data_IF_647061869121
#
_entry.id   IF_647061869121
#
_cell.length_a   1.000
_cell.length_b   1.000
_cell.length_c   1.000
_cell.angle_alpha   90.00
_cell.angle_beta   90.00
_cell.angle_gamma   90.00
#
_symmetry.space_group_name_H-M   'P 1'
#
loop_
_entity.id
_entity.type
_entity.pdbx_description
1 polymer ?
#
# COMPACT_ATOMS: atom_id res chain seq x y z
N UNK A 1 23.99 19.85 -59.86
CA UNK A 1 23.55 18.52 -59.25
C UNK A 1 24.07 17.50 -58.45
N UNK A 2 23.05 17.95 -56.72
CA UNK A 2 24.31 17.33 -55.63
C UNK A 2 23.24 16.07 -55.52
N UNK A 3 23.86 14.63 -55.92
CA UNK A 3 22.99 13.31 -55.80
C UNK A 3 22.88 13.16 -53.92
N UNK A 4 21.75 13.11 -53.63
CA UNK A 4 21.51 12.60 -52.74
C UNK A 4 22.01 10.88 -52.46
N UNK A 5 22.59 10.96 -51.21
CA UNK A 5 22.96 9.43 -51.19
C UNK A 5 22.10 8.67 -50.60
N UNK A 6 21.06 8.43 -51.12
CA UNK A 6 19.76 7.49 -50.69
C UNK A 6 20.38 6.14 -49.58
N UNK A 7 21.79 5.61 -49.62
CA UNK A 7 22.11 4.56 -48.59
C UNK A 7 21.81 4.96 -47.35
N UNK A 8 22.17 6.48 -46.94
CA UNK A 8 22.43 6.54 -45.41
C UNK A 8 21.02 6.68 -44.81
N UNK A 9 19.64 7.38 -46.03
CA UNK A 9 18.95 7.60 -45.07
C UNK A 9 18.21 6.06 -44.94
N UNK A 10 18.29 5.39 -45.39
CA UNK A 10 17.67 4.15 -45.27
C UNK A 10 17.79 3.43 -43.74
N UNK A 11 19.09 3.52 -43.62
CA UNK A 11 19.91 3.62 -42.10
C UNK A 11 19.38 3.88 -40.94
N UNK A 12 19.01 4.80 -41.30
CA UNK A 12 18.74 5.91 -40.09
C UNK A 12 16.93 5.87 -39.82
N UNK A 13 16.09 5.42 -40.95
CA UNK A 13 15.33 4.87 -40.98
C UNK A 13 14.92 3.42 -39.82
N UNK A 14 15.79 3.06 -40.34
CA UNK A 14 15.62 1.22 -39.39
C UNK A 14 16.08 1.51 -37.71
N UNK A 15 17.19 2.13 -37.69
CA UNK A 15 17.39 2.46 -36.29
C UNK A 15 16.58 3.27 -35.35
N UNK A 16 15.15 4.03 -36.23
CA UNK A 16 14.81 4.59 -35.30
C UNK A 16 13.52 3.39 -35.31
N UNK A 17 12.97 2.62 -36.03
CA UNK A 17 12.09 1.82 -35.66
C UNK A 17 12.28 0.87 -34.96
N UNK A 18 14.06 0.38 -34.79
CA UNK A 18 14.54 -0.51 -34.03
C UNK A 18 14.10 -0.04 -32.42
N UNK A 19 14.40 1.88 -32.55
CA UNK A 19 14.43 2.79 -31.24
C UNK A 19 12.94 2.62 -30.48
N UNK A 20 12.17 2.58 -31.49
CA UNK A 20 10.42 2.58 -31.41
C UNK A 20 9.96 1.55 -30.89
N UNK A 21 10.53 0.89 -31.45
CA UNK A 21 9.98 -1.22 -30.99
C UNK A 21 10.40 -1.32 -29.83
N UNK A 22 11.52 -0.99 -29.47
CA UNK A 22 12.32 -1.26 -28.04
C UNK A 22 11.20 -0.15 -27.13
N UNK A 23 11.47 0.93 -27.48
CA UNK A 23 10.17 1.85 -26.51
C UNK A 23 9.24 0.77 -26.52
N UNK A 24 8.66 0.87 -27.42
CA UNK A 24 7.19 0.14 -27.33
C UNK A 24 7.03 -1.12 -26.55
N UNK A 25 8.25 -2.01 -26.37
CA UNK A 25 8.69 -3.10 -26.07
C UNK A 25 8.75 -3.14 -24.46
N UNK A 26 9.44 -1.62 -23.73
CA UNK A 26 9.71 -1.76 -22.65
C UNK A 26 8.28 -0.87 -22.17
N UNK A 27 7.57 -0.15 -22.74
CA UNK A 27 5.92 0.72 -22.01
C UNK A 27 5.55 -0.61 -22.25
N UNK A 28 5.18 -1.71 -23.33
CA UNK A 28 4.04 -2.94 -22.99
C UNK A 28 4.80 -3.90 -21.74
N UNK A 29 5.94 -3.86 -21.28
CA UNK A 29 6.71 -4.84 -20.13
C UNK A 29 5.96 -4.46 -19.01
N UNK A 30 5.50 -2.85 -18.97
CA UNK A 30 4.57 -2.69 -17.62
C UNK A 30 3.54 -3.36 -17.76
N UNK A 31 3.30 -5.26 -17.39
CA UNK A 31 2.64 -5.86 -16.95
C UNK A 31 1.52 -5.34 -15.48
N UNK A 32 0.63 -4.63 -15.97
CA UNK A 32 -0.38 -4.41 -14.86
C UNK A 32 -0.61 -5.34 -14.02
N UNK A 33 0.05 -5.74 -12.51
CA UNK A 33 0.23 -6.93 -12.15
C UNK A 33 -0.90 -7.01 -11.06
N UNK A 34 -1.85 -7.66 -11.06
CA UNK A 34 -2.78 -7.45 -9.77
C UNK A 34 -2.59 -7.96 -8.69
N UNK A 35 -2.54 -6.73 -7.87
CA UNK A 35 -1.91 -7.08 -6.35
C UNK A 35 -3.03 -7.93 -5.71
N UNK A 36 -4.13 -7.74 -5.99
CA UNK A 36 -4.89 -9.03 -5.17
C UNK A 36 -4.24 -10.00 -5.05
N UNK A 37 -3.73 -11.01 -6.40
CA UNK A 37 -2.62 -11.74 -6.67
C UNK A 37 -1.76 -11.84 -5.59
N UNK A 38 -0.90 -10.92 -5.23
CA UNK A 38 0.27 -10.08 -4.70
C UNK A 38 -0.25 -11.26 -3.02
N UNK A 39 -1.60 -10.03 -2.87
CA UNK A 39 -1.74 -10.45 -0.91
C UNK A 39 -2.64 -11.39 -0.85
N UNK A 40 -3.30 -12.42 -1.55
CA UNK A 40 -3.44 -13.61 -1.52
C UNK A 40 -2.27 -13.99 -1.15
N UNK A 41 -1.09 -13.80 -2.15
CA UNK A 41 0.04 -14.57 -1.78
C UNK A 41 0.60 -14.54 -0.57
N UNK A 42 0.57 -12.88 -0.34
CA UNK A 42 1.28 -12.59 1.43
C UNK A 42 0.52 -14.11 2.27
N UNK A 43 -0.91 -13.59 2.04
CA UNK A 43 -2.02 -14.19 2.79
C UNK A 43 -1.55 -15.83 3.27
N UNK A 44 -1.25 -16.50 2.39
CA UNK A 44 -0.91 -17.94 2.21
C UNK A 44 0.31 -18.60 2.69
N UNK A 45 1.57 -17.54 2.17
CA UNK A 45 2.72 -17.99 3.06
C UNK A 45 3.16 -17.61 4.40
N UNK A 46 2.44 -16.19 5.06
CA UNK A 46 2.01 -15.77 6.35
C UNK A 46 1.21 -16.95 6.33
N UNK A 47 0.55 -18.26 6.59
CA UNK A 47 -0.35 -19.30 7.05
C UNK A 47 0.64 -20.10 7.48
N UNK A 48 1.66 -20.28 5.93
CA UNK A 48 2.36 -21.40 5.82
C UNK A 48 3.24 -21.62 7.12
N UNK A 49 3.73 -19.78 7.51
CA UNK A 49 4.89 -19.64 8.32
C UNK A 49 4.15 -19.98 9.86
N UNK A 50 2.68 -19.47 10.25
CA UNK A 50 2.25 -18.82 11.75
C UNK A 50 1.62 -20.12 11.97
N UNK A 51 0.67 -20.94 10.69
CA UNK A 51 -0.29 -21.79 11.25
C UNK A 51 0.40 -23.34 11.12
N UNK A 52 1.82 -23.51 10.26
CA UNK A 52 2.15 -24.56 9.73
C UNK A 52 3.98 -25.12 9.97
N UNK A 53 4.32 -23.53 11.08
CA UNK A 53 5.65 -23.53 11.31
C UNK A 53 6.72 -24.04 10.39
N UNK A 54 6.47 -23.84 8.85
CA UNK A 54 7.37 -24.42 8.38
C UNK A 54 8.04 -22.62 7.86
N UNK A 55 9.28 -22.53 8.00
CA UNK A 55 10.02 -21.23 7.77
C UNK A 55 10.72 -21.06 6.60
N UNK A 56 11.79 -22.74 5.76
CA UNK A 56 11.68 -22.45 5.12
C UNK A 56 11.68 -22.57 3.65
N UNK A 57 9.88 -22.90 3.40
CA UNK A 57 9.41 -23.13 2.45
C UNK A 57 8.42 -21.68 2.66
N UNK A 58 8.66 -20.96 3.61
CA UNK A 58 7.74 -19.65 3.36
C UNK A 58 8.37 -18.76 3.14
N UNK A 59 10.05 -19.10 3.24
CA UNK A 59 11.26 -17.94 2.91
C UNK A 59 11.08 -18.08 1.16
N UNK A 60 10.95 -19.26 0.89
CA UNK A 60 11.11 -19.48 -0.79
C UNK A 60 10.44 -19.32 -1.26
N UNK A 61 8.53 -19.22 -0.81
CA UNK A 61 7.57 -18.60 -1.67
C UNK A 61 7.76 -16.91 -1.57
N UNK A 62 8.01 -16.51 -0.26
CA UNK A 62 8.76 -15.08 -0.45
C UNK A 62 9.48 -14.16 -1.36
N UNK A 63 10.58 -15.61 -1.45
CA UNK A 63 11.86 -14.96 -2.53
C UNK A 63 11.28 -14.73 -4.19
N UNK A 64 10.02 -16.21 -4.46
CA UNK A 64 9.57 -16.32 -5.50
C UNK A 64 8.38 -14.86 -5.79
N UNK A 65 7.89 -14.69 -4.51
CA UNK A 65 7.02 -13.53 -4.49
C UNK A 65 7.51 -12.01 -4.72
N UNK A 66 8.52 -11.90 -4.33
CA UNK A 66 9.36 -10.53 -4.20
C UNK A 66 9.99 -10.41 -5.64
N UNK A 67 10.59 -11.79 -6.34
CA UNK A 67 11.09 -11.15 -7.44
C UNK A 67 9.93 -10.61 -8.59
N UNK A 68 8.49 -11.67 -8.54
CA UNK A 68 7.65 -11.40 -9.13
C UNK A 68 6.73 -9.79 -9.13
N UNK A 69 6.80 -9.22 -7.94
CA UNK A 69 6.42 -7.86 -7.27
C UNK A 69 7.37 -7.07 -6.67
N UNK A 70 6.67 -5.97 -6.68
CA UNK A 70 7.31 -4.24 -5.89
C UNK A 70 6.72 -4.94 -3.85
N UNK A 71 7.27 -5.05 -3.34
CA UNK A 71 6.93 -5.58 -1.95
C UNK A 71 6.10 -3.73 -1.57
N UNK A 72 4.95 -4.48 -0.76
CA UNK A 72 4.16 -3.47 -0.16
C UNK A 72 3.91 -3.80 0.97
N UNK A 73 3.39 -3.17 2.12
CA UNK A 73 3.02 -3.32 3.50
C UNK A 73 1.54 -3.28 3.61
N UNK A 74 1.03 -4.13 3.84
CA UNK A 74 -0.41 -4.18 4.17
C UNK A 74 -0.41 -3.89 5.89
N UNK A 75 -2.00 -3.01 5.87
CA UNK A 75 -2.07 -2.60 7.63
C UNK A 75 -1.88 -3.65 8.95
N UNK A 76 -1.12 -3.54 9.59
CA UNK A 76 -0.60 -4.46 10.63
C UNK A 76 0.69 -5.38 10.19
N UNK A 77 1.09 -5.45 9.25
CA UNK A 77 1.84 -6.02 7.71
C UNK A 77 3.09 -5.53 7.99
N UNK A 78 4.10 -6.33 7.80
CA UNK A 78 5.92 -5.71 6.76
C UNK A 78 6.02 -6.93 6.65
N UNK A 79 5.55 -7.46 5.42
CA UNK A 79 5.83 -8.88 4.98
C UNK A 79 7.32 -8.85 4.19
N UNK A 80 7.38 -7.59 3.75
CA UNK A 80 9.15 -7.73 3.40
C UNK A 80 10.00 -7.62 4.38
N UNK A 81 9.87 -6.67 5.06
CA UNK A 81 10.50 -6.81 6.21
C UNK A 81 10.52 -8.20 7.16
N UNK A 82 9.66 -8.80 7.57
CA UNK A 82 9.23 -10.53 8.13
C UNK A 82 10.24 -11.57 6.92
N UNK A 83 9.94 -11.72 5.88
CA UNK A 83 10.43 -12.11 5.12
C UNK A 83 12.31 -11.72 5.17
N UNK A 84 13.28 -10.81 5.22
CA UNK A 84 14.36 -10.46 5.07
C UNK A 84 14.58 -10.63 6.70
N UNK A 85 14.04 -10.54 7.75
CA UNK A 85 14.30 -11.15 9.13
C UNK A 85 14.35 -13.01 9.17
N UNK A 86 13.27 -13.31 8.68
CA UNK A 86 13.09 -14.43 8.69
C UNK A 86 14.34 -15.08 7.83
N UNK A 87 14.52 -14.47 6.90
CA UNK A 87 15.63 -15.61 5.71
C UNK A 87 17.29 -15.37 6.57
N UNK A 88 16.91 -14.22 7.23
CA UNK A 88 18.37 -13.90 8.17
C UNK A 88 18.74 -14.93 8.71
N UNK A 89 17.42 -14.89 9.66
CA UNK A 89 17.45 -16.28 10.88
C UNK A 89 18.28 -17.32 10.56
N UNK A 90 17.25 -18.20 9.43
CA UNK A 90 17.23 -19.18 9.04
C UNK A 90 18.52 -19.24 8.13
N UNK A 91 19.87 -18.30 8.29
CA UNK A 91 20.97 -18.18 6.84
C UNK A 91 20.25 -18.13 5.87
N UNK A 92 19.77 -17.76 5.25
CA UNK A 92 19.22 -17.88 3.80
C UNK A 92 19.35 -16.59 2.87
N UNK A 93 19.98 -16.85 1.76
CA UNK A 93 20.13 -15.66 1.13
C UNK A 93 18.67 -14.90 1.02
N UNK A 94 18.70 -13.41 1.37
CA UNK A 94 18.01 -12.66 0.80
C UNK A 94 18.07 -11.39 0.03
N UNK A 95 19.09 -11.50 -0.68
CA UNK A 95 19.32 -10.51 -1.37
C UNK A 95 20.63 -9.86 -0.88
N UNK A 96 21.15 -9.52 0.48
CA UNK A 96 22.00 -8.53 1.39
C UNK A 96 21.74 -6.79 1.20
N UNK A 97 22.17 -6.43 1.04
CA UNK A 97 22.20 -4.64 1.12
C UNK A 97 21.10 -4.16 0.17
N UNK A 98 21.20 -4.71 -1.44
CA UNK A 98 20.46 -4.60 -2.22
C UNK A 98 18.88 -4.56 -1.59
N UNK A 99 18.29 -5.44 -1.06
CA UNK A 99 17.40 -6.01 -0.33
C UNK A 99 16.96 -5.08 0.70
N UNK A 100 17.79 -4.80 1.30
CA UNK A 100 17.40 -3.44 2.75
C UNK A 100 17.45 -2.64 2.00
N UNK A 101 18.57 -1.71 1.01
CA UNK A 101 18.13 -0.31 0.49
C UNK A 101 16.27 -0.70 -0.07
N UNK A 102 15.72 -1.83 -0.82
CA UNK A 102 14.16 -2.07 -1.11
C UNK A 102 13.78 -1.71 -0.14
N UNK A 103 13.70 -2.19 1.10
CA UNK A 103 13.09 -1.89 2.57
C UNK A 103 13.00 -0.56 2.78
N UNK A 104 14.07 0.71 2.86
CA UNK A 104 13.91 1.58 3.30
C UNK A 104 12.43 2.52 2.68
N UNK A 105 12.32 2.64 1.83
CA UNK A 105 10.84 2.92 1.09
C UNK A 105 9.63 2.99 1.74
N UNK A 106 9.61 1.23 2.22
CA UNK A 106 8.36 0.68 2.99
C UNK A 106 8.38 1.10 4.40
N UNK A 107 9.25 1.27 5.16
CA UNK A 107 9.52 1.76 6.52
C UNK A 107 9.48 3.63 6.55
N UNK A 108 10.12 3.97 5.98
CA UNK A 108 10.31 5.75 6.05
C UNK A 108 8.90 6.70 6.26
N UNK A 109 7.51 6.14 5.64
CA UNK A 109 6.15 7.00 6.24
C UNK A 109 6.26 6.57 7.94
N UNK A 110 7.00 5.70 8.72
CA UNK A 110 7.07 5.89 9.89
C UNK A 110 8.34 5.68 9.87
N UNK A 111 9.22 6.38 9.36
CA UNK A 111 10.89 6.55 10.23
C UNK A 111 11.27 6.94 11.78
N UNK A 112 10.22 8.17 11.70
CA UNK A 112 10.82 8.40 13.17
C UNK A 112 10.58 7.64 14.14
N UNK A 113 9.82 6.62 14.29
CA UNK A 113 9.45 5.54 15.14
C UNK A 113 10.67 4.34 14.87
N UNK A 114 10.57 4.29 13.65
CA UNK A 114 11.07 2.95 13.03
C UNK A 114 13.24 3.24 13.55
N UNK A 115 13.27 3.89 13.80
CA UNK A 115 14.56 4.22 13.86
C UNK A 115 15.21 4.13 15.11
N UNK A 116 14.08 3.92 16.25
CA UNK A 116 14.33 3.64 17.61
C UNK A 116 14.42 2.01 17.48
N UNK A 117 14.09 0.96 16.66
CA UNK A 117 14.03 -0.38 16.81
C UNK A 117 15.50 -0.78 16.55
N UNK A 118 16.05 -1.06 17.72
CA UNK A 118 16.94 -1.33 17.75
C UNK A 118 17.78 -2.76 16.76
N UNK A 119 16.82 -3.91 16.85
CA UNK A 119 16.77 -4.95 16.00
C UNK A 119 16.58 -4.82 14.34
N UNK A 120 15.67 -3.56 14.23
CA UNK A 120 16.19 -3.24 12.66
C UNK A 120 17.24 -2.37 12.41
N UNK A 121 17.82 -1.41 13.07
CA UNK A 121 19.24 -1.13 13.08
C UNK A 121 20.11 -1.94 12.96
N UNK A 122 20.49 -2.64 13.98
CA UNK A 122 21.38 -3.84 14.28
C UNK A 122 21.33 -4.92 12.63
N UNK A 123 20.35 -4.93 12.06
CA UNK A 123 20.23 -6.26 10.91
C UNK A 123 20.95 -4.87 9.70
N UNK A 124 20.78 -3.77 9.57
CA UNK A 124 21.29 -2.75 8.40
C UNK A 124 22.79 -2.72 8.88
N UNK A 125 23.62 -2.59 10.04
CA UNK A 125 24.85 -2.72 10.41
C UNK A 125 25.53 -4.02 10.45
N UNK A 126 24.68 -5.65 10.53
CA UNK A 126 25.35 -6.16 10.25
C UNK A 126 26.22 -6.62 8.30
N UNK A 127 24.82 -5.90 7.70
CA UNK A 127 25.78 -5.60 6.15
C UNK A 127 26.21 -4.56 6.19
N UNK A 128 27.01 -3.83 7.13
CA UNK A 128 27.19 -3.32 6.29
C UNK A 128 26.81 -2.04 6.04
N UNK A 129 25.69 -1.11 6.60
CA UNK A 129 25.10 -0.21 5.97
C UNK A 129 24.78 0.88 7.38
N UNK A 130 25.57 1.78 7.27
CA UNK A 130 25.48 3.06 8.62
C UNK A 130 23.92 3.58 8.58
N UNK A 131 23.75 3.87 9.87
CA UNK A 131 22.07 4.84 10.17
C UNK A 131 22.50 6.15 9.49
N UNK A 132 23.57 6.98 9.25
CA UNK A 132 23.80 8.10 8.54
C UNK A 132 23.14 7.49 6.77
N UNK A 133 23.87 6.40 6.08
CA UNK A 133 23.10 6.08 5.33
C UNK A 133 21.92 5.63 4.93
N UNK A 134 20.77 4.92 6.09
CA UNK A 134 19.67 5.39 6.35
C UNK A 134 19.08 6.72 6.30
N UNK A 135 19.62 7.78 6.87
CA UNK A 135 18.66 8.94 7.15
C UNK A 135 18.60 8.99 6.17
N UNK A 136 20.01 9.28 4.95
CA UNK A 136 20.21 9.83 3.78
C UNK A 136 19.12 9.31 2.44
N UNK A 137 18.95 7.85 2.58
CA UNK A 137 18.28 7.05 1.97
C UNK A 137 16.30 7.64 2.36
N UNK A 138 16.58 8.00 3.94
CA UNK A 138 14.88 8.26 3.99
C UNK A 138 14.40 9.93 3.36
N UNK A 139 15.64 10.87 3.93
CA UNK A 139 15.45 12.11 3.31
C UNK A 139 15.67 12.07 1.53
N UNK A 140 15.80 10.85 0.85
CA UNK A 140 15.88 11.01 -0.66
C UNK A 140 14.28 10.97 -0.94
N UNK A 141 13.96 9.48 -0.18
CA UNK A 141 12.41 9.25 -0.11
C UNK A 141 11.26 10.46 -0.05
N UNK A 142 11.82 11.59 0.84
CA UNK A 142 11.38 12.47 1.47
C UNK A 142 10.85 13.57 0.01
N UNK A 143 12.38 13.61 -0.64
CA UNK A 143 12.34 14.29 -1.67
C UNK A 143 11.55 14.28 -2.74
N UNK A 144 11.05 12.79 -2.84
CA UNK A 144 10.59 11.82 -3.83
C UNK A 144 8.74 12.60 -3.65
N UNK A 145 8.28 12.90 -2.46
CA UNK A 145 6.67 13.51 -2.39
C UNK A 145 6.49 14.50 -2.66
N UNK A 146 5.29 14.51 -3.04
CA UNK A 146 4.89 15.61 -4.09
C UNK A 146 3.43 16.67 -2.68
N UNK A 147 4.95 17.81 -2.36
CA UNK A 147 4.61 18.39 -1.85
C UNK A 147 2.86 19.42 -1.60
N UNK A 148 2.75 19.96 -2.48
CA UNK A 148 2.07 20.51 -3.55
C UNK A 148 0.48 19.65 -2.90
N UNK A 149 0.66 18.13 -3.05
CA UNK A 149 -0.64 17.29 -2.23
C UNK A 149 -0.37 17.41 -1.02
N UNK A 150 0.83 16.88 -0.36
CA UNK A 150 0.98 16.96 0.91
C UNK A 150 -0.14 18.31 1.74
N UNK A 151 0.30 19.12 1.16
CA UNK A 151 -0.24 20.55 1.70
C UNK A 151 -1.78 20.32 1.26
N UNK A 152 -2.21 20.68 0.13
CA UNK A 152 -3.73 19.94 -0.25
C UNK A 152 -4.69 19.30 0.35
N UNK A 153 -4.04 17.78 0.76
CA UNK A 153 -4.10 16.50 1.58
C UNK A 153 -4.34 17.16 3.13
N UNK A 154 -3.15 17.91 3.59
CA UNK A 154 -3.25 18.54 5.34
C UNK A 154 -5.13 19.24 5.43
N UNK A 155 -5.01 20.04 4.66
CA UNK A 155 -5.92 20.96 4.63
C UNK A 155 -7.40 19.89 4.93
N UNK A 156 -6.91 19.07 3.84
CA UNK A 156 -8.57 17.94 3.60
C UNK A 156 -8.64 17.64 4.98
N UNK A 157 -7.19 16.77 5.29
CA UNK A 157 -7.81 15.93 7.00
C UNK A 157 -8.04 16.98 7.81
N UNK A 158 -7.18 18.13 8.24
CA UNK A 158 -7.59 18.72 9.16
C UNK A 158 -9.12 19.51 9.34
N UNK A 159 -9.56 19.56 8.24
CA UNK A 159 -11.54 19.94 7.96
C UNK A 159 -11.91 18.54 8.54
N UNK A 160 -11.45 17.22 8.05
CA UNK A 160 -12.04 16.08 8.58
C UNK A 160 -12.44 16.26 9.67
N UNK A 161 -11.02 16.01 10.75
CA UNK A 161 -10.34 16.07 12.32
C UNK A 161 -11.72 17.24 12.92
N UNK A 162 -11.95 18.38 12.21
CA UNK A 162 -12.55 19.72 13.15
C UNK A 162 -13.41 19.31 13.27
N UNK A 163 -13.95 19.18 11.86
CA UNK A 163 -15.53 18.83 11.57
C UNK A 163 -15.84 17.81 12.77
N UNK A 164 -15.01 16.98 13.49
CA UNK A 164 -16.02 15.79 13.86
C UNK A 164 -15.67 16.33 15.20
N UNK A 165 -15.34 17.23 16.04
CA UNK A 165 -14.94 17.98 17.58
C UNK A 165 -16.29 18.62 17.36
N UNK A 166 -16.22 19.46 16.99
CA UNK A 166 -17.74 20.42 17.36
C UNK A 166 -18.60 19.98 15.65
N UNK A 167 -19.43 18.70 15.88
CA UNK A 167 -20.54 18.14 14.62
C UNK A 167 -21.19 19.25 14.85
N UNK A 168 -21.61 20.09 14.44
CA UNK A 168 -22.86 20.77 13.45
C UNK A 168 -23.10 20.25 12.25
N UNK A 169 -24.00 19.05 11.95
CA UNK A 169 -24.37 18.11 10.63
C UNK A 169 -24.56 18.78 9.17
N UNK A 170 -24.40 20.25 9.09
CA UNK A 170 -24.51 20.57 8.09
C UNK A 170 -22.84 20.97 7.14
N UNK A 171 -22.27 21.32 8.37
CA UNK A 171 -20.86 21.82 8.01
C UNK A 171 -20.14 20.88 7.36
N UNK A 172 -20.56 18.73 8.78
CA UNK A 172 -19.41 18.33 8.21
C UNK A 172 -20.12 18.00 6.68
N UNK A 173 -21.60 17.81 6.60
CA UNK A 173 -21.84 17.02 5.03
C UNK A 173 -20.94 18.01 3.93
N UNK A 174 -20.94 19.69 4.01
CA UNK A 174 -20.11 20.40 3.35
C UNK A 174 -18.51 19.54 3.12
N UNK A 175 -18.18 19.58 4.20
CA UNK A 175 -16.58 19.37 4.54
C UNK A 175 -16.37 18.25 3.75
N UNK A 176 -17.19 17.08 4.18
CA UNK A 176 -17.17 15.45 3.29
C UNK A 176 -17.65 16.09 2.19
N UNK A 177 -18.27 16.57 1.14
CA UNK A 177 -18.50 16.76 -0.26
C UNK A 177 -16.81 17.18 -0.91
N UNK A 178 -16.71 18.20 0.09
CA UNK A 178 -15.51 19.14 -0.84
C UNK A 178 -14.16 18.44 -0.66
N UNK A 179 -14.29 17.25 0.82
CA UNK A 179 -13.35 16.02 0.62
C UNK A 179 -13.17 15.01 -0.40
N UNK A 180 -14.68 14.48 -1.05
CA UNK A 180 -14.68 13.85 -1.75
C UNK A 180 -14.62 14.05 -3.66
N UNK A 181 -14.39 15.58 -3.65
CA UNK A 181 -14.28 16.20 -4.94
C UNK A 181 -12.99 16.64 -5.09
N UNK A 182 -12.24 16.83 -3.59
CA UNK A 182 -10.58 16.47 -3.80
C UNK A 182 -10.05 15.40 -4.01
N UNK A 183 -10.80 14.19 -3.82
CA UNK A 183 -9.93 12.95 -3.70
C UNK A 183 -10.60 12.46 -5.43
N UNK A 184 -11.69 13.06 -6.34
CA UNK A 184 -12.23 12.42 -7.41
C UNK A 184 -10.92 13.60 -8.18
N UNK A 185 -10.40 14.62 -8.14
CA UNK A 185 -9.42 15.17 -8.51
C UNK A 185 -8.30 14.79 -8.77
N UNK A 186 -8.24 14.40 -7.52
CA UNK A 186 -6.87 13.63 -6.99
C UNK A 186 -6.32 12.17 -7.86
N UNK A 187 -7.88 11.66 -7.95
CA UNK A 187 -7.72 10.00 -8.97
C UNK A 187 -7.62 10.36 -10.64
N UNK A 188 -8.32 11.85 -11.01
CA UNK A 188 -8.53 12.12 -11.94
C UNK A 188 -6.67 12.85 -12.51
N UNK A 189 -6.02 13.32 -11.56
CA UNK A 189 -4.98 14.25 -12.24
C UNK A 189 -3.64 13.26 -11.70
N UNK A 190 -3.54 12.22 -10.80
CA UNK A 190 -2.63 12.15 -10.22
C UNK A 190 -2.81 10.89 -9.53
N UNK A 191 -3.36 9.83 -9.44
CA UNK A 191 -3.98 8.56 -9.25
C UNK A 191 -4.26 8.47 -7.91
N UNK A 192 -4.26 7.57 -7.16
CA UNK A 192 -4.52 7.20 -5.42
C UNK A 192 -3.30 7.78 -4.66
N UNK A 193 -4.12 8.56 -3.26
CA UNK A 193 -2.82 9.42 -2.85
C UNK A 193 -2.41 8.50 -2.03
N UNK A 194 -1.45 7.64 -2.33
CA UNK A 194 -0.77 6.46 -1.81
C UNK A 194 0.81 7.07 -0.55
N UNK A 195 1.07 6.62 0.13
CA UNK A 195 1.95 7.30 1.22
C UNK A 195 3.32 7.16 0.42
N UNK A 196 3.60 6.57 -0.37
CA UNK A 196 4.41 7.31 -1.69
C UNK A 196 4.61 8.39 -2.23
N UNK A 197 3.25 8.88 -2.23
CA UNK A 197 3.15 10.11 -3.29
C UNK A 197 2.99 11.12 -2.10
N UNK A 198 2.00 11.50 -1.13
CA UNK A 198 1.60 12.25 0.00
C UNK A 198 2.12 11.95 1.28
N UNK A 199 2.76 10.87 1.42
CA UNK A 199 3.78 10.59 2.80
C UNK A 199 2.79 10.03 3.50
N UNK A 200 2.70 10.38 5.18
CA UNK A 200 2.33 9.81 6.37
C UNK A 200 2.01 10.79 7.27
N UNK A 201 2.49 11.64 7.16
CA UNK A 201 3.11 12.92 8.02
C UNK A 201 3.21 14.04 7.60
N UNK A 202 3.12 15.22 7.38
CA UNK A 202 3.22 16.51 7.36
C UNK A 202 3.67 17.27 8.24
N UNK A 203 5.01 17.30 8.98
CA UNK A 203 6.05 17.35 9.69
C UNK A 203 5.24 16.77 11.31
N UNK A 204 4.49 17.07 11.83
CA UNK A 204 4.11 16.53 13.70
C UNK A 204 2.18 15.90 12.76
N UNK A 205 1.80 16.65 12.04
CA UNK A 205 0.57 16.30 11.45
C UNK A 205 0.30 14.83 10.70
N UNK A 206 -0.28 13.87 11.21
CA UNK A 206 -0.69 12.74 10.88
C UNK A 206 -1.81 12.57 10.14
N UNK A 207 -1.94 12.14 8.88
CA UNK A 207 -2.39 11.85 7.36
C UNK A 207 -2.68 10.46 7.11
N UNK A 208 -3.53 9.48 7.81
CA UNK A 208 -3.92 8.37 7.61
C UNK A 208 -5.05 8.68 6.50
N UNK A 209 -5.23 7.80 4.86
CA UNK A 209 -5.49 8.16 4.08
C UNK A 209 -7.34 7.12 4.19
N UNK A 210 -7.35 6.21 4.99
CA UNK A 210 -8.00 5.16 5.16
C UNK A 210 -9.55 6.30 6.44
N UNK A 211 -9.61 7.05 6.90
CA UNK A 211 -10.55 7.95 7.91
C UNK A 211 -10.79 8.53 6.81
N UNK A 212 -10.19 9.08 5.79
CA UNK A 212 -11.30 10.06 4.86
C UNK A 212 -11.80 9.61 3.99
N UNK A 213 -11.08 8.32 3.28
CA UNK A 213 -11.96 7.43 2.43
C UNK A 213 -13.32 7.16 3.02
N UNK A 214 -12.92 6.57 4.40
CA UNK A 214 -13.66 5.50 4.73
C UNK A 214 -15.26 6.40 5.12
N UNK A 215 -15.21 8.19 5.39
CA UNK A 215 -16.27 8.99 5.79
C UNK A 215 -17.12 9.72 4.50
N UNK A 216 -16.08 9.57 3.01
CA UNK A 216 -16.85 9.90 2.38
C UNK A 216 -17.84 8.66 1.52
N UNK A 217 -17.62 7.58 2.34
CA UNK A 217 -18.51 6.49 1.97
C UNK A 217 -20.34 6.63 2.25
N UNK A 218 -20.26 7.36 2.65
CA UNK A 218 -21.51 7.57 3.80
C UNK A 218 -22.45 8.35 2.14
N UNK A 219 -21.74 9.31 1.57
CA UNK A 219 -22.39 10.17 0.37
C UNK A 219 -22.94 9.60 -1.12
N UNK A 220 -24.20 8.87 -0.75
CA UNK A 220 -24.45 7.53 -2.05
C UNK A 220 -24.13 8.47 -3.82
N UNK A 221 -24.19 10.29 -3.85
CA UNK A 221 -23.57 10.46 -5.06
C UNK A 221 -22.16 10.35 -4.73
N UNK A 222 -21.47 9.59 -4.60
CA UNK A 222 -19.76 9.97 -4.22
C UNK A 222 -19.35 8.12 -4.35
N UNK A 223 -20.54 7.10 -3.84
CA UNK A 223 -20.03 6.28 -2.91
C UNK A 223 -19.88 5.36 -4.16
N UNK A 224 -20.39 5.10 -5.47
CA UNK A 224 -20.55 4.28 -6.59
C UNK A 224 -19.47 4.65 -7.30
N UNK A 225 -18.99 6.10 -7.44
CA UNK A 225 -18.00 6.15 -8.47
C UNK A 225 -16.60 5.44 -7.72
N UNK A 226 -16.65 6.11 -5.86
CA UNK A 226 -15.28 5.83 -4.86
C UNK A 226 -15.47 4.07 -4.99
N UNK A 227 -16.39 3.44 -4.80
CA UNK A 227 -16.18 1.77 -4.90
C UNK A 227 -15.58 1.30 -6.24
N UNK A 228 -16.24 1.91 -7.55
CA UNK A 228 -15.41 1.32 -8.66
C UNK A 228 -13.98 1.81 -8.93
N UNK A 229 -13.73 3.14 -8.27
CA UNK A 229 -11.95 3.47 -8.46
C UNK A 229 -10.94 2.92 -7.63
N UNK A 230 -12.04 2.99 -6.32
CA UNK A 230 -10.70 2.26 -5.19
C UNK A 230 -10.50 1.02 -5.31
N UNK A 231 -11.33 0.40 -6.37
CA UNK A 231 -10.89 -1.09 -6.52
C UNK A 231 -10.09 -1.31 -7.07
N UNK A 232 -10.10 -0.98 -8.56
CA UNK A 232 -9.21 -0.51 -9.66
C UNK A 232 -7.87 0.07 -8.80
N UNK A 233 -7.59 0.86 -7.52
CA UNK A 233 -5.91 0.96 -7.19
C UNK A 233 -5.79 0.09 -6.04
N UNK A 234 -6.55 -1.15 -5.79
CA UNK A 234 -6.41 -2.20 -4.43
C UNK A 234 -5.78 -3.38 -5.85
N UNK A 235 -6.10 -3.18 -7.06
CA UNK A 235 -5.48 -4.31 -7.83
C UNK A 235 -4.18 -3.36 -8.75
N UNK A 236 -4.00 -2.04 -8.42
CA UNK A 236 -2.75 -1.88 -8.84
C UNK A 236 -1.92 -1.58 -7.63
N UNK A 237 -1.94 -2.02 -6.16
CA UNK A 237 -1.64 -2.16 -5.16
C UNK A 237 -1.10 -1.11 -4.65
N UNK A 238 -1.99 0.13 -5.17
CA UNK A 238 -1.94 1.57 -5.05
C UNK A 238 -2.90 2.10 -3.28
N UNK A 239 -3.89 1.45 -3.52
CA UNK A 239 -5.18 1.23 -2.54
C UNK A 239 -5.15 0.13 -1.14
N UNK A 240 -4.92 0.18 0.00
CA UNK A 240 -4.59 -0.85 0.90
C UNK A 240 -6.33 -1.78 0.87
N UNK A 241 -6.05 -3.00 0.51
CA UNK A 241 -7.66 -3.69 0.35
C UNK A 241 -8.56 -3.42 1.62
N UNK A 242 -7.47 -3.29 2.96
CA UNK A 242 -8.77 -3.24 4.04
C UNK A 242 -9.20 -1.61 4.20
N UNK A 243 -8.13 -0.38 3.78
CA UNK A 243 -9.44 0.92 3.47
C UNK A 243 -10.77 0.84 2.65
N UNK A 244 -10.08 -0.01 1.10
CA UNK A 244 -11.44 -0.38 0.60
C UNK A 244 -12.80 -0.79 1.41
N UNK A 245 -12.66 -1.83 2.07
CA UNK A 245 -13.10 -3.29 2.48
C UNK A 245 -13.62 -2.30 3.60
N UNK A 246 -13.37 -1.31 4.47
CA UNK A 246 -13.87 -0.87 5.42
C UNK A 246 -14.49 0.39 4.84
N UNK A 247 -14.23 1.08 4.04
CA UNK A 247 -15.40 2.12 2.89
C UNK A 247 -16.82 1.52 2.59
N UNK A 248 -16.45 0.20 2.16
CA UNK A 248 -17.56 -0.64 1.54
C UNK A 248 -18.83 -1.14 2.86
N UNK A 249 -17.67 -1.73 4.25
CA UNK A 249 -18.22 -1.86 5.37
C UNK A 249 -19.24 -0.85 5.88
N UNK A 250 -18.91 0.18 5.97
CA UNK A 250 -19.25 1.46 6.45
C UNK A 250 -20.80 1.81 5.57
N UNK A 251 -20.69 1.79 4.26
CA UNK A 251 -21.90 2.33 3.31
C UNK A 251 -22.82 1.36 3.71
N UNK A 252 -22.44 -0.18 4.04
CA UNK A 252 -23.38 -1.67 4.17
C UNK A 252 -24.00 -1.00 5.53
N UNK A 253 -23.51 -0.67 6.32
CA UNK A 253 -23.54 -0.14 7.75
C UNK A 253 -24.49 0.87 7.36
N UNK A 254 -24.51 2.14 7.28
CA UNK A 254 -25.29 3.12 7.14
C UNK A 254 -26.73 2.73 6.53
N UNK A 255 -27.10 1.63 5.37
CA UNK A 255 -27.96 0.81 4.54
C UNK A 255 -28.52 -0.12 5.62
N UNK A 256 -28.06 -0.80 6.70
CA UNK A 256 -28.49 -1.62 7.55
C UNK A 256 -28.50 -2.77 6.56
N UNK A 257 -27.21 -3.24 5.84
CA UNK A 257 -26.85 -4.47 5.18
C UNK A 257 -25.72 -5.03 5.69
N UNK A 258 -25.86 -6.58 5.56
CA UNK A 258 -25.18 -7.49 6.09
C UNK A 258 -23.44 -7.00 5.49
N UNK A 259 -22.27 -6.65 6.50
CA UNK A 259 -20.67 -6.06 6.08
C UNK A 259 -20.75 -7.54 4.77
N UNK A 260 -19.75 -6.95 4.21
CA UNK A 260 -19.01 -7.46 2.94
C UNK A 260 -17.99 -8.48 3.46
N UNK A 261 -17.32 -7.70 3.70
CA UNK A 261 -15.78 -7.66 4.11
C UNK A 261 -15.57 -7.94 5.70
N UNK A 262 -16.17 -7.09 6.42
CA UNK A 262 -16.44 -7.66 7.65
C UNK A 262 -15.21 -7.19 8.83
N UNK A 263 -14.67 -5.78 8.03
CA UNK A 263 -13.40 -4.86 8.69
C UNK A 263 -13.64 -3.79 9.51
N UNK A 264 -14.86 -3.33 9.41
CA UNK A 264 -15.53 -1.90 10.35
C UNK A 264 -15.92 -2.48 11.85
N UNK A 265 -16.77 -2.98 12.02
CA UNK A 265 -17.32 -2.85 13.47
C UNK A 265 -17.07 -4.27 14.17
N UNK A 266 -16.22 -5.11 14.00
CA UNK A 266 -15.62 -6.60 14.44
C UNK A 266 -16.60 -7.76 13.58
N UNK A 267 -16.60 -9.41 13.87
CA UNK A 267 -17.05 -10.34 13.75
C UNK A 267 -18.01 -10.37 14.35
N UNK A 268 -19.11 -9.86 14.78
CA UNK A 268 -20.58 -9.74 16.07
C UNK A 268 -21.57 -10.18 14.95
N UNK A 269 -21.56 -10.11 14.19
CA UNK A 269 -22.28 -9.36 13.13
C UNK A 269 -22.47 -10.30 11.67
N UNK A 270 -21.40 -11.14 11.63
CA UNK A 270 -21.37 -12.16 10.64
C UNK A 270 -21.84 -13.25 10.72
N UNK A 271 -23.26 -13.37 10.28
CA UNK A 271 -23.93 -15.06 10.10
C UNK A 271 -23.37 -16.06 8.96
N UNK A 272 -22.81 -15.78 7.58
CA UNK A 272 -22.12 -16.14 6.81
C UNK A 272 -20.50 -15.84 7.13
N UNK A 273 -19.79 -16.88 7.52
CA UNK A 273 -18.41 -16.43 7.48
C UNK A 273 -17.76 -17.14 6.27
N UNK A 274 -18.53 -18.01 5.56
CA UNK A 274 -17.50 -18.66 4.08
C UNK A 274 -17.90 -17.66 2.92
N UNK A 275 -19.32 -17.22 2.92
CA UNK A 275 -19.00 -15.81 2.34
C UNK A 275 -18.54 -14.80 1.96
N UNK A 276 -18.30 -14.21 3.62
CA UNK A 276 -17.40 -12.99 3.95
C UNK A 276 -16.08 -13.61 3.79
N UNK A 277 -15.63 -14.69 3.59
CA UNK A 277 -14.12 -15.14 3.64
C UNK A 277 -14.24 -15.31 1.94
N UNK A 278 -14.65 -15.53 0.81
CA UNK A 278 -14.83 -15.61 0.09
C UNK A 278 -14.51 -14.14 -0.45
N UNK A 279 -15.33 -13.18 -0.50
CA UNK A 279 -15.36 -11.49 -0.54
C UNK A 279 -13.88 -11.19 -0.09
N UNK A 280 -13.19 -11.20 1.16
CA UNK A 280 -12.21 -11.22 1.85
C UNK A 280 -11.18 -11.80 0.88
N UNK A 281 -11.16 -13.08 0.10
CA UNK A 281 -10.44 -12.97 -0.78
C UNK A 281 -10.37 -12.64 -2.30
N UNK A 282 -11.47 -12.80 -2.73
CA UNK A 282 -11.10 -11.31 -3.90
C UNK A 282 -10.90 -10.08 -3.90
N UNK A 283 -10.48 -9.65 -2.64
CA UNK A 283 -9.81 -8.52 -2.70
C UNK A 283 -8.59 -8.60 -2.11
N UNK A 284 -8.14 -9.79 -1.73
CA UNK A 284 -6.90 -9.73 -1.12
C UNK A 284 -6.75 -9.70 0.43
N UNK A 285 -7.90 -9.55 1.20
CA UNK A 285 -7.62 -9.58 2.63
C UNK A 285 -7.60 -11.26 3.10
N UNK A 286 -6.87 -11.37 4.06
CA UNK A 286 -6.50 -12.38 4.57
C UNK A 286 -8.25 -13.13 5.23
N UNK A 287 -8.54 -14.77 5.18
CA UNK A 287 -9.73 -14.69 6.26
C UNK A 287 -9.70 -14.66 8.05
N UNK A 288 -11.16 -14.31 8.06
CA UNK A 288 -11.72 -13.92 9.62
C UNK A 288 -10.72 -14.10 10.41
N UNK A 289 -10.72 -15.52 10.73
CA UNK A 289 -9.78 -16.08 11.37
C UNK A 289 -7.78 -15.90 11.56
N UNK A 290 -7.52 -16.03 10.02
CA UNK A 290 -6.69 -15.04 10.26
C UNK A 290 -5.90 -13.88 10.13
N UNK A 291 -7.22 -12.76 10.14
CA UNK A 291 -7.03 -11.63 10.19
C UNK A 291 -7.15 -11.38 12.01
N UNK A 292 -7.49 -12.01 12.49
CA UNK A 292 -7.47 -12.44 14.30
C UNK A 292 -6.08 -12.38 14.76
N UNK A 293 -5.95 -13.21 14.23
CA UNK A 293 -4.12 -13.49 14.55
C UNK A 293 -3.12 -12.54 14.23
N UNK A 294 -3.18 -12.13 12.79
CA UNK A 294 -2.57 -11.00 12.84
C UNK A 294 -2.54 -9.91 13.66
N UNK A 295 -4.03 -9.41 13.95
CA UNK A 295 -4.31 -8.57 15.14
C UNK A 295 -3.56 -8.80 16.40
N UNK A 296 -3.80 -10.07 16.80
CA UNK A 296 -3.56 -10.48 18.28
C UNK A 296 -1.73 -9.98 18.53
N UNK A 297 -1.32 -10.71 16.99
CA UNK A 297 0.39 -10.96 17.62
C UNK A 297 0.70 -8.96 17.44
N UNK A 298 0.02 -8.34 16.73
CA UNK A 298 0.43 -7.08 16.66
C UNK A 298 0.30 -6.05 18.14
N UNK A 299 -0.95 -6.83 18.62
CA UNK A 299 -0.61 -6.10 20.19
C UNK A 299 0.18 -6.48 21.15
N UNK A 300 0.34 -7.83 20.76
CA UNK A 300 1.48 -8.27 21.57
C UNK A 300 2.86 -7.86 21.56
N UNK A 301 3.33 -7.42 20.25
CA UNK A 301 4.26 -6.76 20.04
C UNK A 301 4.73 -5.14 20.56
N UNK A 302 3.09 -4.43 20.35
CA UNK A 302 2.99 -3.18 21.06
C UNK A 302 3.21 -3.34 22.42
N UNK A 303 2.69 -4.48 23.03
CA UNK A 303 2.89 -4.90 24.56
C UNK A 303 4.31 -4.68 25.18
N UNK A 304 4.99 -5.37 24.47
CA UNK A 304 6.70 -5.83 24.41
C UNK A 304 7.33 -4.47 24.71
N UNK A 305 6.99 -3.32 23.55
CA UNK A 305 7.75 -2.57 23.13
C UNK A 305 7.73 -1.59 24.26
N UNK A 306 6.86 -0.94 25.09
CA UNK A 306 5.85 0.25 26.63
C UNK A 306 6.31 -1.04 27.59
#
# INVERSE_FOLDING_TARGET
>A
MKYFNIKTQNKDITLTYIICLILCLFLSACKNRNYILYYNKVNEIDSIYRVTHQPDEAIKQYRKLFRKYKPKNQERREEYENYIKLADQHHKNFGGKKSLYKLIPLVAPNWKYKKQDSSFIQLYQKYGIGRQEMELKVEEWKKGLNQKLIDSFTVAFKRDQDSRIDPNYTDLSKNDKKNAELLKWMFENYGFPDVQKIGLWNDDFFMPSGPILLHMADYEDHYQYLKIKLLEYVKSGECPPRDYAAMVDRNNLHHKVPYTYGVYQGYENIKDSATVNRNRKSIGLPSLQHAQLITKDFFKKMKKKN
#
